data_IF_792142542907
#
_entry.id   IF_792142542907
#
_cell.length_a   1.000
_cell.length_b   1.000
_cell.length_c   1.000
_cell.angle_alpha   90.00
_cell.angle_beta   90.00
_cell.angle_gamma   90.00
#
_symmetry.space_group_name_H-M   'P 1'
#
loop_
_entity.id
_entity.type
_entity.pdbx_description
1 polymer ?
#
# COMPACT_ATOMS: atom_id res chain seq x y z
N UNK A 1 12.63 -17.50 -23.85
CA UNK A 1 12.25 -16.74 -22.66
C UNK A 1 12.67 -15.31 -22.76
N UNK A 2 11.89 -14.64 -22.34
CA UNK A 2 13.22 -13.09 -21.75
C UNK A 2 13.02 -12.72 -20.61
N UNK A 3 14.03 -11.70 -20.72
CA UNK A 3 14.84 -11.45 -19.58
C UNK A 3 13.54 -10.98 -18.49
N UNK A 4 13.40 -10.65 -17.30
CA UNK A 4 12.48 -10.32 -16.34
C UNK A 4 12.70 -10.05 -15.04
N UNK A 5 12.04 -8.60 -14.94
CA UNK A 5 12.14 -8.34 -13.31
C UNK A 5 11.26 -9.03 -12.23
N UNK A 6 12.04 -8.92 -11.10
CA UNK A 6 10.59 -9.36 -10.13
C UNK A 6 10.32 -8.64 -9.32
N UNK A 7 9.32 -8.62 -8.60
CA UNK A 7 8.61 -7.83 -7.59
C UNK A 7 8.28 -8.48 -6.79
N UNK A 8 8.85 -8.04 -4.99
CA UNK A 8 8.65 -8.84 -4.32
C UNK A 8 8.37 -8.34 -2.97
N UNK A 9 6.94 -8.44 -2.45
CA UNK A 9 6.58 -7.49 -1.15
C UNK A 9 5.90 -8.63 0.04
N UNK A 10 7.18 -8.87 0.74
CA UNK A 10 7.20 -10.06 2.07
C UNK A 10 6.43 -9.23 3.18
N UNK A 11 5.76 -9.79 3.44
CA UNK A 11 4.85 -9.73 5.13
C UNK A 11 5.57 -11.29 6.22
N UNK A 12 4.85 -10.96 7.31
CA UNK A 12 4.85 -12.01 8.52
C UNK A 12 4.58 -13.70 7.78
N UNK A 13 3.71 -13.55 7.28
CA UNK A 13 2.83 -15.23 6.73
C UNK A 13 2.84 -15.59 5.17
N UNK A 14 3.45 -14.61 4.76
CA UNK A 14 3.33 -14.51 2.85
C UNK A 14 4.12 -13.46 2.56
N UNK A 15 3.99 -13.87 1.47
CA UNK A 15 5.16 -13.47 0.32
C UNK A 15 4.56 -13.52 -0.97
N UNK A 16 3.88 -12.70 -1.34
CA UNK A 16 3.50 -12.00 -2.75
C UNK A 16 4.84 -11.76 -3.61
N UNK A 17 4.47 -12.55 -5.20
CA UNK A 17 5.05 -11.44 -5.98
C UNK A 17 4.89 -11.16 -7.37
N UNK A 18 5.45 -10.77 -8.37
CA UNK A 18 5.24 -10.33 -9.72
C UNK A 18 6.27 -10.82 -10.57
N UNK A 19 6.50 -11.37 -11.70
CA UNK A 19 6.68 -11.39 -12.25
C UNK A 19 6.65 -10.86 -13.68
N UNK A 20 7.32 -9.57 -14.33
CA UNK A 20 7.64 -8.46 -15.35
C UNK A 20 8.31 -9.05 -16.14
N UNK A 21 8.23 -8.66 -17.52
CA UNK A 21 8.77 -9.38 -18.49
C UNK A 21 9.34 -7.87 -18.92
N UNK A 22 10.30 -8.09 -19.96
CA UNK A 22 11.34 -7.01 -20.16
C UNK A 22 10.46 -6.31 -21.40
N UNK A 23 10.31 -5.26 -21.49
CA UNK A 23 9.17 -4.83 -22.79
C UNK A 23 10.47 -4.54 -23.74
N UNK A 24 9.91 -5.18 -24.97
CA UNK A 24 10.24 -4.60 -26.42
C UNK A 24 9.86 -2.88 -26.93
N UNK A 25 9.45 -2.79 -25.86
CA UNK A 25 8.65 -1.27 -26.49
C UNK A 25 8.38 -0.11 -24.50
N UNK A 26 7.70 0.24 -24.11
CA UNK A 26 7.76 1.44 -23.63
C UNK A 26 7.64 0.90 -21.80
N UNK A 27 6.69 -0.02 -21.59
CA UNK A 27 5.99 -0.46 -20.13
C UNK A 27 6.23 -1.86 -20.32
N UNK A 28 6.72 -2.29 -18.88
CA UNK A 28 6.69 -3.46 -18.05
C UNK A 28 5.69 -4.16 -18.45
N UNK A 29 5.85 -5.40 -18.62
CA UNK A 29 4.47 -6.38 -19.26
C UNK A 29 4.58 -7.36 -18.12
N UNK A 30 3.20 -7.51 -17.37
CA UNK A 30 2.94 -8.39 -16.41
C UNK A 30 2.84 -10.11 -16.92
N UNK A 31 3.57 -10.97 -16.52
CA UNK A 31 3.99 -12.73 -17.08
C UNK A 31 2.93 -12.89 -15.74
N UNK A 32 3.38 -13.35 -15.08
CA UNK A 32 2.80 -13.67 -13.65
C UNK A 32 2.53 -13.21 -12.57
N UNK A 33 1.51 -13.43 -11.55
CA UNK A 33 1.38 -12.70 -10.18
C UNK A 33 1.62 -14.47 -9.57
N UNK A 34 1.62 -14.25 -7.58
CA UNK A 34 1.61 -15.36 -7.22
C UNK A 34 1.78 -14.63 -5.53
N UNK A 35 1.51 -15.65 -5.08
CA UNK A 35 1.54 -15.81 -3.64
C UNK A 35 2.23 -17.24 -2.82
N UNK A 36 2.96 -17.07 -1.81
CA UNK A 36 2.96 -18.14 -0.59
C UNK A 36 2.12 -17.37 0.54
N UNK A 37 1.44 -18.30 0.81
CA UNK A 37 0.75 -17.84 2.10
C UNK A 37 0.90 -19.11 3.57
N UNK A 38 -0.13 -18.43 4.41
CA UNK A 38 0.28 -20.11 5.24
C UNK A 38 1.94 -19.91 5.76
N UNK A 39 2.55 -19.07 5.60
CA UNK A 39 4.06 -19.49 5.82
C UNK A 39 4.11 -19.67 7.75
N UNK A 40 4.96 -21.32 7.66
CA UNK A 40 4.89 -21.32 9.23
C UNK A 40 3.75 -21.79 9.91
N UNK A 41 2.49 -22.61 8.81
CA UNK A 41 1.49 -22.96 9.30
C UNK A 41 1.07 -24.17 8.22
N UNK A 42 0.85 -23.47 6.72
CA UNK A 42 0.12 -24.66 6.19
C UNK A 42 0.19 -24.13 4.76
N UNK A 43 1.74 -23.73 4.36
CA UNK A 43 2.15 -22.69 3.17
C UNK A 43 1.68 -23.28 2.00
N UNK A 44 0.86 -22.65 1.18
CA UNK A 44 0.60 -23.03 -0.56
C UNK A 44 1.13 -21.75 -1.27
N UNK A 45 2.09 -21.67 -2.60
CA UNK A 45 2.24 -21.71 -3.59
C UNK A 45 1.05 -21.46 -4.34
N UNK A 46 0.58 -20.02 -4.82
CA UNK A 46 -0.79 -19.85 -5.93
C UNK A 46 -0.30 -18.93 -7.16
N UNK A 47 -0.16 -19.33 -8.00
CA UNK A 47 0.91 -18.32 -9.52
C UNK A 47 -0.50 -18.39 -10.39
N UNK A 48 -0.97 -17.10 -10.87
CA UNK A 48 -1.86 -17.39 -12.25
C UNK A 48 -0.78 -16.05 -13.45
N UNK A 49 -1.05 -16.03 -14.44
CA UNK A 49 -0.87 -15.17 -15.64
C UNK A 49 -1.54 -14.41 -15.66
N UNK A 50 -1.19 -13.36 -16.34
CA UNK A 50 -1.72 -11.72 -16.40
C UNK A 50 -2.79 -12.04 -17.11
N UNK A 51 -3.93 -13.29 -17.42
CA UNK A 51 -4.86 -13.29 -18.04
C UNK A 51 -5.84 -14.12 -16.69
N UNK A 52 -4.96 -14.85 -15.74
CA UNK A 52 -5.66 -15.26 -14.36
C UNK A 52 -5.73 -16.30 -14.53
N UNK A 53 -5.34 -16.83 -15.72
CA UNK A 53 -4.91 -18.73 -15.52
C UNK A 53 -4.59 -18.91 -14.92
N UNK A 54 -4.39 -20.35 -14.15
CA UNK A 54 -3.51 -20.64 -13.39
C UNK A 54 -2.25 -21.86 -13.58
N UNK A 55 -1.43 -20.86 -13.37
CA UNK A 55 0.02 -21.46 -13.71
C UNK A 55 0.63 -22.53 -12.70
N UNK A 56 0.30 -22.21 -10.99
CA UNK A 56 0.63 -22.97 -9.73
C UNK A 56 -0.91 -23.01 -9.24
N UNK A 57 -0.83 -24.14 -8.40
CA UNK A 57 -1.73 -24.34 -7.22
C UNK A 57 -0.73 -25.35 -6.29
N UNK A 58 -0.24 -25.50 -5.44
CA UNK A 58 0.45 -26.36 -4.58
C UNK A 58 0.72 -25.92 -3.37
N UNK A 59 0.29 -27.18 -2.42
CA UNK A 59 0.48 -27.46 -1.07
C UNK A 59 2.13 -27.49 -0.78
N UNK A 60 2.91 -26.42 -0.27
CA UNK A 60 4.25 -26.75 -0.18
C UNK A 60 4.62 -27.34 1.40
N UNK A 61 5.92 -28.33 1.43
CA UNK A 61 5.99 -29.18 2.65
C UNK A 61 6.52 -28.02 3.85
N UNK A 62 5.99 -28.64 5.14
CA UNK A 62 6.47 -28.20 6.60
C UNK A 62 7.80 -27.67 7.11
N UNK A 63 8.52 -27.90 5.95
CA UNK A 63 9.96 -26.97 5.82
C UNK A 63 9.79 -25.29 5.26
N UNK A 64 8.62 -25.25 5.10
CA UNK A 64 8.37 -23.37 4.67
C UNK A 64 7.95 -23.18 5.40
N UNK A 65 8.98 -22.48 7.11
CA UNK A 65 8.72 -22.32 8.00
C UNK A 65 8.58 -20.60 8.25
N UNK A 66 9.59 -20.18 7.54
CA UNK A 66 9.93 -18.63 7.60
C UNK A 66 9.71 -17.95 5.81
N UNK A 67 9.91 -16.53 6.03
CA UNK A 67 10.50 -15.83 4.75
C UNK A 67 11.53 -16.57 3.40
N UNK A 68 12.55 -17.07 4.36
CA UNK A 68 14.00 -17.27 3.92
C UNK A 68 13.17 -18.53 2.66
N UNK A 69 12.34 -19.88 3.40
CA UNK A 69 12.28 -20.58 2.94
C UNK A 69 11.28 -20.44 1.93
N UNK A 70 9.99 -19.71 2.12
CA UNK A 70 8.93 -19.19 0.96
C UNK A 70 10.30 -18.77 -0.05
N UNK A 71 11.41 -17.85 0.06
CA UNK A 71 12.00 -17.45 -1.30
C UNK A 71 12.30 -18.42 -1.78
N UNK A 72 12.61 -19.33 -1.02
CA UNK A 72 13.71 -21.16 -1.67
C UNK A 72 12.55 -21.49 -2.44
N UNK A 73 10.89 -21.70 -1.88
CA UNK A 73 10.01 -22.24 -3.15
C UNK A 73 9.69 -21.55 -3.93
N UNK A 74 9.86 -20.04 -3.91
CA UNK A 74 9.55 -19.18 -5.79
C UNK A 74 11.11 -19.60 -6.25
N UNK A 75 12.24 -19.31 -5.92
CA UNK A 75 13.07 -19.31 -6.29
C UNK A 75 13.32 -20.78 -7.34
N UNK A 76 12.76 -22.19 -6.44
CA UNK A 76 12.40 -23.16 -7.20
C UNK A 76 11.42 -23.79 -8.68
N UNK A 77 10.53 -22.83 -8.00
CA UNK A 77 9.26 -22.18 -8.92
C UNK A 77 9.55 -21.54 -10.33
N UNK A 78 10.23 -20.39 -9.87
CA UNK A 78 10.86 -19.75 -10.90
C UNK A 78 12.19 -20.24 -11.89
N UNK A 79 12.93 -20.97 -11.48
CA UNK A 79 13.46 -22.10 -12.07
C UNK A 79 12.95 -23.05 -12.87
N UNK A 80 11.82 -23.73 -12.50
CA UNK A 80 11.10 -24.63 -13.34
C UNK A 80 10.39 -24.37 -14.52
N UNK A 81 9.77 -22.78 -14.66
CA UNK A 81 9.66 -22.06 -15.24
C UNK A 81 9.82 -21.10 -16.62
N UNK A 82 11.07 -20.57 -15.62
CA UNK A 82 12.03 -19.37 -16.54
C UNK A 82 13.18 -19.93 -16.97
N UNK A 83 13.77 -21.11 -16.80
CA UNK A 83 14.70 -21.73 -16.82
C UNK A 83 15.72 -21.34 -17.50
N UNK A 84 16.69 -20.54 -18.01
CA UNK A 84 17.09 -19.62 -19.19
C UNK A 84 16.82 -18.46 -19.24
N UNK A 85 16.14 -17.84 -18.70
CA UNK A 85 15.98 -16.22 -18.57
C UNK A 85 16.83 -15.86 -17.38
N UNK A 86 17.16 -14.15 -17.93
CA UNK A 86 17.95 -13.58 -16.21
C UNK A 86 16.92 -12.72 -15.99
N UNK A 87 17.02 -13.10 -14.52
CA UNK A 87 16.79 -11.97 -13.62
C UNK A 87 17.46 -10.74 -13.91
N UNK A 88 16.88 -9.53 -14.29
CA UNK A 88 17.53 -8.06 -14.41
C UNK A 88 17.54 -7.86 -13.19
N UNK A 89 16.57 -7.77 -12.15
CA UNK A 89 16.70 -7.01 -10.79
C UNK A 89 14.90 -7.78 -9.89
N UNK A 90 15.54 -7.17 -8.80
CA UNK A 90 14.79 -7.33 -8.03
C UNK A 90 13.98 -6.07 -6.96
N UNK A 91 12.47 -5.73 -7.59
CA UNK A 91 12.48 -4.34 -6.79
C UNK A 91 11.44 -5.03 -5.31
N UNK A 92 11.69 -4.64 -4.51
CA UNK A 92 10.67 -4.78 -3.20
C UNK A 92 9.95 -4.01 -2.64
N UNK A 93 9.25 -4.06 -2.36
CA UNK A 93 8.34 -2.93 -0.76
C UNK A 93 8.87 -3.28 0.29
N UNK A 94 9.14 -2.03 0.58
CA UNK A 94 10.08 -1.73 2.25
C UNK A 94 8.98 -0.55 3.09
N UNK A 95 8.11 -1.31 3.61
CA UNK A 95 7.36 -0.31 4.51
C UNK A 95 7.58 0.83 4.92
N UNK A 96 9.24 1.01 5.70
CA UNK A 96 9.57 2.31 6.01
C UNK A 96 10.90 2.84 5.91
N UNK A 97 11.63 3.59 4.85
CA UNK A 97 12.31 4.61 4.56
C UNK A 97 13.34 5.58 5.12
N UNK A 98 12.48 5.68 6.46
CA UNK A 98 13.12 6.73 7.69
C UNK A 98 12.91 7.87 6.75
N UNK A 99 13.92 8.64 7.62
CA UNK A 99 13.92 10.08 7.10
C UNK A 99 15.28 10.40 6.02
N UNK A 100 15.53 9.25 5.71
CA UNK A 100 17.01 9.24 4.88
C UNK A 100 16.60 8.31 3.94
N UNK A 101 15.47 8.36 3.20
CA UNK A 101 15.58 7.61 1.83
C UNK A 101 13.97 8.14 1.32
N UNK A 102 14.34 8.89 0.95
CA UNK A 102 13.42 9.85 -0.11
C UNK A 102 12.34 9.26 -1.31
N UNK A 103 13.52 8.18 -1.70
CA UNK A 103 12.62 7.78 -2.92
C UNK A 103 13.57 5.96 -3.08
N UNK A 104 13.09 5.50 -4.25
CA UNK A 104 13.58 4.54 -4.50
C UNK A 104 15.37 4.21 -4.49
N UNK A 105 16.05 2.77 -3.70
CA UNK A 105 17.15 2.64 -3.35
C UNK A 105 17.74 1.70 -3.86
N UNK A 106 18.78 1.58 -4.99
CA UNK A 106 19.81 0.61 -4.80
C UNK A 106 20.01 -0.06 -3.77
N UNK A 107 19.76 -1.44 -3.73
CA UNK A 107 20.64 -2.19 -1.80
C UNK A 107 21.78 -2.52 -1.77
N UNK A 108 22.64 -2.22 -1.35
CA UNK A 108 24.29 -2.73 -0.35
C UNK A 108 24.02 -3.24 0.50
N UNK A 109 24.63 -3.87 1.05
CA UNK A 109 25.01 -4.54 2.61
C UNK A 109 25.16 -3.00 3.25
N UNK A 110 25.62 -1.92 2.81
CA UNK A 110 25.57 -0.71 3.83
C UNK A 110 24.01 -0.21 3.89
N UNK A 111 23.33 -0.38 2.71
CA UNK A 111 22.04 0.33 2.90
C UNK A 111 20.93 -1.00 3.69
N UNK A 112 21.33 -1.74 3.31
CA UNK A 112 20.17 -2.45 4.13
C UNK A 112 20.73 -2.48 5.51
N UNK A 113 21.98 -2.60 6.26
CA UNK A 113 22.66 -2.15 7.56
C UNK A 113 21.57 -0.99 8.28
N UNK A 114 21.73 0.43 7.12
CA UNK A 114 20.78 1.53 7.74
C UNK A 114 19.67 1.35 7.46
N UNK A 115 18.76 0.30 6.93
CA UNK A 115 17.44 -0.28 7.24
C UNK A 115 17.16 -1.06 8.06
N UNK A 116 18.13 -1.54 8.72
CA UNK A 116 18.07 -2.04 9.74
C UNK A 116 17.74 -1.55 11.06
N UNK A 117 18.26 -0.44 11.18
CA UNK A 117 17.97 0.82 11.74
C UNK A 117 16.66 1.69 12.59
N UNK A 118 16.22 1.07 11.23
CA UNK A 118 15.04 1.73 10.99
C UNK A 118 13.78 0.81 11.94
N UNK A 119 14.10 -0.92 11.77
CA UNK A 119 13.18 -1.82 12.60
C UNK A 119 12.07 -1.19 13.43
N UNK A 120 12.82 -0.02 14.12
CA UNK A 120 12.37 -0.17 15.78
C UNK A 120 11.18 1.10 15.16
N UNK A 121 10.83 1.86 13.86
CA UNK A 121 9.60 2.96 13.43
C UNK A 121 8.61 1.46 12.93
N UNK A 122 8.88 0.40 12.42
CA UNK A 122 8.03 -0.78 11.63
C UNK A 122 8.25 -1.96 12.26
N UNK A 123 8.51 -1.89 13.62
CA UNK A 123 8.50 -3.36 14.02
C UNK A 123 8.22 -4.74 13.66
N UNK A 124 6.70 -4.25 13.20
CA UNK A 124 6.18 -5.81 12.67
C UNK A 124 6.10 -6.17 11.31
N UNK A 125 7.11 -5.62 10.35
CA UNK A 125 6.98 -5.16 8.65
C UNK A 125 8.46 -5.10 8.47
N UNK A 126 9.35 -4.38 8.74
CA UNK A 126 10.88 -4.11 8.95
C UNK A 126 11.14 -5.03 8.66
N UNK A 127 11.35 -5.80 9.32
CA UNK A 127 12.04 -7.58 10.21
C UNK A 127 11.85 -8.13 8.75
N UNK A 128 10.49 -8.60 8.26
CA UNK A 128 10.11 -9.43 6.98
C UNK A 128 10.31 -8.76 5.55
N UNK A 129 10.39 -7.59 5.10
CA UNK A 129 11.15 -7.17 4.44
C UNK A 129 12.43 -7.43 4.07
N UNK A 130 13.50 -7.17 5.35
CA UNK A 130 15.10 -7.44 5.07
C UNK A 130 15.31 -8.52 5.10
N UNK A 131 14.46 -9.76 5.39
CA UNK A 131 14.86 -10.74 5.35
C UNK A 131 14.36 -11.39 4.22
N UNK A 132 13.47 -11.02 3.23
CA UNK A 132 13.52 -10.96 1.71
C UNK A 132 14.50 -10.46 1.54
N UNK A 133 15.13 -9.55 1.33
CA UNK A 133 15.83 -9.07 0.55
C UNK A 133 17.22 -9.65 1.05
N UNK A 134 17.68 -10.06 2.04
CA UNK A 134 18.51 -10.69 2.44
C UNK A 134 18.75 -12.37 1.67
N UNK A 135 17.84 -12.95 2.02
CA UNK A 135 17.27 -14.32 1.13
C UNK A 135 17.92 -13.85 -0.47
N UNK A 136 16.93 -12.42 -1.02
CA UNK A 136 17.59 -12.58 -2.71
C UNK A 136 18.93 -12.28 -2.82
N UNK A 137 19.96 -11.71 -1.92
CA UNK A 137 21.34 -11.52 -1.41
C UNK A 137 22.22 -13.12 -1.46
N UNK A 138 21.52 -13.72 -1.10
CA UNK A 138 22.36 -15.03 -1.15
C UNK A 138 21.33 -15.83 -2.12
N UNK A 139 20.53 -15.69 -2.57
CA UNK A 139 19.99 -17.17 -3.63
C UNK A 139 20.68 -16.67 -5.19
N UNK A 140 20.22 -15.21 -5.14
CA UNK A 140 21.03 -14.44 -6.54
C UNK A 140 21.56 -13.97 -6.31
N UNK A 141 22.87 -14.25 -5.94
CA UNK A 141 24.37 -13.27 -6.26
C UNK A 141 24.53 -12.94 -7.44
N UNK A 142 24.84 -11.32 -6.93
CA UNK A 142 25.16 -10.62 -7.93
C UNK A 142 23.88 -10.21 -9.33
N UNK A 143 22.03 -10.13 -8.71
CA UNK A 143 21.60 -10.04 -9.03
C UNK A 143 21.20 -8.47 -8.41
N UNK A 144 20.68 -7.13 -9.08
CA UNK A 144 20.95 -6.13 -8.47
C UNK A 144 19.24 -5.85 -8.07
N UNK A 145 19.39 -4.90 -6.76
CA UNK A 145 17.68 -5.43 -5.73
C UNK A 145 18.01 -4.12 -6.04
N UNK A 146 16.34 -2.97 -5.45
CA UNK A 146 15.79 -1.81 -5.29
C UNK A 146 14.54 -2.27 -4.39
N UNK A 147 14.94 -0.83 -3.46
CA UNK A 147 14.07 -1.15 -2.58
C UNK A 147 13.19 -0.24 -3.09
N UNK A 148 11.76 -0.37 -2.44
CA UNK A 148 10.33 1.11 -3.01
C UNK A 148 10.03 0.75 -1.56
N UNK A 149 9.54 2.48 -0.92
CA UNK A 149 9.47 2.60 0.32
C UNK A 149 7.85 3.40 0.34
N UNK A 150 6.82 2.97 1.24
CA UNK A 150 5.80 3.63 1.08
C UNK A 150 5.73 5.00 1.85
N UNK A 151 6.78 5.40 2.36
CA UNK A 151 7.12 6.99 2.83
C UNK A 151 7.40 7.50 1.94
N UNK A 152 8.06 7.33 0.64
CA UNK A 152 9.08 7.96 -0.09
C UNK A 152 8.29 8.65 -0.72
N UNK A 153 7.08 9.09 -1.44
CA UNK A 153 6.02 9.45 -1.79
C UNK A 153 5.62 10.62 -0.94
N UNK A 154 5.90 10.67 0.59
CA UNK A 154 5.43 11.73 1.46
C UNK A 154 6.53 12.49 1.54
N UNK A 155 7.51 12.13 1.39
CA UNK A 155 8.78 13.35 1.53
C UNK A 155 8.95 14.41 0.68
N UNK A 156 8.35 15.30 1.46
CA UNK A 156 8.21 16.54 0.05
C UNK A 156 7.34 17.49 0.84
N UNK A 157 6.23 16.84 1.76
CA UNK A 157 5.38 17.37 2.59
C UNK A 157 5.99 18.61 3.25
N UNK A 158 5.06 20.25 3.62
CA UNK A 158 5.61 21.29 4.34
C UNK A 158 5.91 20.92 5.75
N UNK A 159 7.00 21.46 6.21
CA UNK A 159 7.12 21.15 7.66
C UNK A 159 5.95 21.22 9.07
N UNK A 160 5.30 21.45 8.74
CA UNK A 160 4.04 22.17 9.52
C UNK A 160 2.89 20.59 9.62
N UNK A 161 3.47 19.68 8.38
CA UNK A 161 2.27 18.88 8.06
C UNK A 161 3.03 17.38 8.40
N UNK A 162 4.65 17.60 8.85
CA UNK A 162 5.65 16.50 9.26
C UNK A 162 5.65 16.76 10.20
N UNK A 163 5.45 17.60 11.14
CA UNK A 163 5.60 17.83 12.58
C UNK A 163 4.66 17.15 13.60
N UNK A 164 5.27 16.17 14.77
CA UNK A 164 4.41 15.93 15.79
C UNK A 164 4.94 16.80 17.24
N UNK A 165 4.09 17.33 17.43
CA UNK A 165 4.44 18.54 18.80
C UNK A 165 4.60 17.81 20.13
N UNK A 166 5.72 16.94 19.66
CA UNK A 166 6.57 16.91 21.12
C UNK A 166 7.83 17.65 21.26
N UNK A 167 8.61 17.24 22.86
CA UNK A 167 9.75 18.02 23.15
C UNK A 167 10.82 17.54 21.77
N UNK A 168 11.31 18.16 21.34
CA UNK A 168 12.36 18.78 20.42
C UNK A 168 13.44 17.39 20.39
N UNK A 169 14.01 17.06 21.38
CA UNK A 169 14.84 15.82 21.29
C UNK A 169 14.44 14.48 21.16
N UNK A 170 12.97 14.43 20.99
CA UNK A 170 11.99 13.42 20.74
C UNK A 170 12.18 13.05 19.26
N UNK A 171 11.90 14.53 18.88
CA UNK A 171 11.60 14.41 17.00
C UNK A 171 13.17 14.75 16.11
N UNK A 172 14.22 14.70 17.51
CA UNK A 172 15.60 14.86 16.62
C UNK A 172 16.21 13.33 16.52
N UNK A 173 14.98 12.11 16.82
CA UNK A 173 15.47 10.71 16.79
C UNK A 173 14.70 10.23 15.43
N UNK A 174 14.27 11.48 14.93
CA UNK A 174 13.04 10.49 13.89
C UNK A 174 11.63 10.57 13.92
N UNK A 175 11.33 11.24 15.11
CA UNK A 175 9.67 11.05 15.38
C UNK A 175 8.77 11.91 14.85
N UNK A 176 8.77 11.80 13.44
CA UNK A 176 7.67 12.72 12.95
C UNK A 176 6.59 11.65 11.66
N UNK A 177 5.94 12.99 11.35
CA UNK A 177 4.79 12.51 10.63
C UNK A 177 5.47 11.44 9.26
N UNK A 178 5.30 10.76 8.70
CA UNK A 178 5.83 10.16 7.59
C UNK A 178 5.10 9.38 6.98
N UNK A 179 4.03 9.55 6.66
CA UNK A 179 2.85 8.78 5.79
C UNK A 179 3.10 7.58 5.28
N UNK A 180 2.01 6.80 4.86
CA UNK A 180 2.30 5.56 4.22
C UNK A 180 1.44 4.89 3.05
N UNK A 181 1.51 3.92 2.09
CA UNK A 181 0.63 3.85 1.07
C UNK A 181 1.22 4.61 -0.06
N UNK A 182 2.44 4.73 -0.19
CA UNK A 182 3.37 5.99 -0.88
C UNK A 182 3.06 5.42 -2.12
N UNK A 183 3.44 4.10 -2.32
CA UNK A 183 4.01 3.59 -3.76
C UNK A 183 2.31 3.57 -4.48
N UNK A 184 1.34 3.46 -3.78
CA UNK A 184 -0.03 3.23 -4.16
C UNK A 184 -0.74 4.78 -4.72
N UNK A 185 -0.55 5.87 -4.10
CA UNK A 185 -0.36 6.99 -4.61
C UNK A 185 0.18 7.47 -5.48
N UNK A 186 1.33 7.16 -5.52
CA UNK A 186 2.37 7.41 -6.86
C UNK A 186 2.01 6.91 -7.70
N UNK A 187 1.86 5.68 -7.86
CA UNK A 187 1.07 4.94 -8.78
C UNK A 187 -0.53 5.74 -9.56
N UNK A 188 -1.20 6.28 -8.83
CA UNK A 188 -2.38 6.93 -8.74
C UNK A 188 -2.26 8.31 -9.58
N UNK A 189 -1.47 9.08 -8.71
CA UNK A 189 -0.90 10.35 -9.79
C UNK A 189 0.06 10.30 -11.23
N UNK A 190 0.55 9.12 -11.14
CA UNK A 190 1.52 8.72 -12.53
C UNK A 190 0.45 8.19 -13.66
N UNK A 191 -0.90 8.04 -13.22
CA UNK A 191 -1.75 7.49 -14.31
C UNK A 191 -3.12 8.72 -14.38
N UNK A 192 -2.80 9.83 -13.80
CA UNK A 192 -4.10 10.46 -13.66
C UNK A 192 -4.15 11.39 -14.96
N UNK A 193 -3.14 11.62 -15.44
CA UNK A 193 -2.92 12.66 -16.51
C UNK A 193 -3.43 11.62 -18.13
N UNK A 194 -3.25 10.43 -17.86
CA UNK A 194 -4.09 9.87 -18.95
C UNK A 194 -5.67 9.40 -18.75
N UNK A 195 -5.90 8.94 -17.57
CA UNK A 195 -7.25 8.13 -17.08
C UNK A 195 -8.42 9.79 -17.16
N UNK A 196 -7.57 10.58 -16.08
CA UNK A 196 -8.37 11.79 -15.85
C UNK A 196 -8.00 13.42 -15.95
N UNK A 197 -6.98 13.48 -17.31
CA UNK A 197 -6.19 14.45 -17.57
C UNK A 197 -6.47 16.15 -16.55
N UNK A 198 -8.28 16.14 -16.79
CA UNK A 198 -8.66 17.25 -16.22
C UNK A 198 -8.63 17.42 -14.38
N UNK A 199 -8.38 16.44 -14.07
CA UNK A 199 -7.67 16.58 -12.24
C UNK A 199 -6.78 16.15 -12.21
N UNK A 200 -5.78 16.20 -13.57
CA UNK A 200 -3.77 15.72 -12.97
C UNK A 200 -3.15 16.53 -11.89
N UNK A 201 -3.11 17.99 -12.60
CA UNK A 201 -2.85 18.77 -11.66
C UNK A 201 -3.45 19.46 -10.83
N UNK A 202 -4.77 18.90 -9.94
CA UNK A 202 -5.33 19.67 -9.32
C UNK A 202 -5.67 19.66 -8.01
N UNK A 203 -6.15 19.48 -7.24
CA UNK A 203 -6.52 19.22 -5.78
C UNK A 203 -7.21 18.24 -5.61
N UNK A 204 -6.66 16.73 -5.90
CA UNK A 204 -6.98 15.41 -5.57
C UNK A 204 -6.53 14.93 -3.87
N UNK A 205 -8.21 14.10 -3.83
CA UNK A 205 -7.73 13.38 -2.49
C UNK A 205 -7.83 11.67 -3.04
N UNK A 206 -7.02 11.32 -2.88
CA UNK A 206 -6.90 9.81 -3.36
C UNK A 206 -7.07 8.74 -1.81
N UNK A 207 -8.09 8.05 -1.95
CA UNK A 207 -9.04 7.28 -0.59
C UNK A 207 -8.20 5.87 -1.46
N UNK A 208 -7.32 5.14 -0.15
CA UNK A 208 -6.88 3.63 -0.33
C UNK A 208 -7.64 2.81 0.16
N UNK A 209 -8.57 2.62 0.24
CA UNK A 209 -9.51 1.84 1.06
C UNK A 209 -9.33 0.47 0.98
N UNK A 210 -8.61 -0.68 1.16
CA UNK A 210 -8.07 -1.95 1.56
C UNK A 210 -8.41 -2.31 3.27
N UNK A 211 -7.93 -3.72 3.59
CA UNK A 211 -7.72 -3.80 4.69
C UNK A 211 -6.68 -3.39 5.51
N UNK A 212 -6.06 -2.69 5.32
CA UNK A 212 -5.42 -0.85 5.56
C UNK A 212 -5.96 0.00 5.04
N UNK A 213 -6.47 1.31 5.51
CA UNK A 213 -6.83 2.27 4.53
C UNK A 213 -6.06 3.71 5.11
N UNK A 214 -5.74 4.46 4.12
CA UNK A 214 -5.30 5.72 4.04
C UNK A 214 -6.02 6.69 3.80
N UNK A 215 -6.13 8.25 3.57
CA UNK A 215 -6.53 9.07 2.82
C UNK A 215 -4.93 9.79 2.18
N UNK A 216 -4.61 10.23 1.30
CA UNK A 216 -3.38 11.08 0.69
C UNK A 216 -4.43 12.36 -0.10
N UNK A 217 -4.34 13.77 0.12
CA UNK A 217 -4.30 15.29 -0.32
C UNK A 217 -2.94 14.84 -1.47
N UNK A 218 -3.17 15.09 -2.67
CA UNK A 218 -2.62 15.57 -3.76
C UNK A 218 -2.81 16.80 -4.33
N UNK A 219 -1.85 17.71 -4.54
CA UNK A 219 -1.41 18.79 -5.39
C UNK A 219 -0.57 18.86 -6.89
N UNK A 220 -1.10 19.58 -7.75
CA UNK A 220 0.34 18.58 -8.83
C UNK A 220 0.84 17.88 -8.95
N UNK A 221 -0.16 16.58 -8.15
CA UNK A 221 -0.01 15.33 -8.70
C UNK A 221 1.27 14.72 -7.26
N UNK A 222 1.21 15.82 -6.71
CA UNK A 222 2.41 15.69 -5.58
C UNK A 222 1.30 15.32 -4.01
N UNK A 223 2.40 14.87 -3.11
CA UNK A 223 1.19 14.54 -2.03
C UNK A 223 1.91 15.94 -0.97
N UNK A 224 0.71 15.99 -0.30
CA UNK A 224 0.93 17.45 0.34
C UNK A 224 0.01 16.93 2.05
N UNK A 225 -0.60 15.75 2.63
CA UNK A 225 -0.77 15.47 3.85
C UNK A 225 -1.04 14.12 3.30
N UNK A 226 -1.10 12.81 4.24
CA UNK A 226 -1.71 12.14 4.19
C UNK A 226 -2.32 11.55 5.69
N UNK A 227 -3.36 10.76 5.88
CA UNK A 227 -3.81 10.75 7.06
C UNK A 227 -2.98 9.21 8.41
N UNK A 228 -1.96 9.02 7.38
CA UNK A 228 -1.49 8.09 8.10
C UNK A 228 0.35 9.15 9.04
N UNK A 229 0.62 8.78 10.07
CA UNK A 229 1.31 9.68 10.78
C UNK A 229 2.69 8.87 10.82
N UNK A 230 3.52 8.63 12.21
CA UNK A 230 4.45 8.27 12.76
C UNK A 230 4.30 6.52 12.06
N UNK A 231 3.04 5.91 12.43
CA UNK A 231 2.85 4.78 11.95
C UNK A 231 1.77 4.54 11.11
N UNK A 232 1.78 3.13 10.62
CA UNK A 232 0.72 2.52 9.83
C UNK A 232 -1.10 2.59 10.64
N UNK A 233 -0.65 2.51 12.07
CA UNK A 233 -1.79 2.58 13.03
C UNK A 233 -2.64 3.60 13.05
N UNK A 234 -1.91 5.23 12.68
CA UNK A 234 -2.98 6.12 12.98
C UNK A 234 -3.84 6.51 11.36
N UNK A 235 -4.95 7.30 11.79
CA UNK A 235 -5.74 8.27 10.41
C UNK A 235 -6.85 6.94 10.40
N UNK A 236 -7.56 6.32 9.93
CA UNK A 236 -8.41 5.80 9.42
C UNK A 236 -8.79 4.84 10.15
N UNK A 237 -10.00 4.39 10.60
CA UNK A 237 -10.59 2.55 11.24
C UNK A 237 -9.98 2.12 10.06
N UNK A 238 -9.61 0.47 10.22
CA UNK A 238 -8.91 -0.51 9.54
C UNK A 238 -9.68 -1.63 9.76
N UNK A 239 -9.19 -2.71 9.26
CA UNK A 239 -9.62 -4.18 9.58
C UNK A 239 -9.51 -4.61 10.97
N UNK A 240 -7.69 -4.76 11.07
CA UNK A 240 -7.55 -3.93 12.67
C UNK A 240 -7.08 -3.07 13.56
N UNK A 241 -6.75 -2.08 12.60
CA UNK A 241 -6.63 -1.46 13.47
C UNK A 241 -7.28 -0.21 13.84
N UNK A 242 -7.11 0.43 15.10
CA UNK A 242 -8.37 1.57 15.01
C UNK A 242 -8.16 2.84 14.28
N UNK A 243 -6.89 3.31 14.17
CA UNK A 243 -6.58 4.81 13.03
C UNK A 243 -6.26 5.51 14.57
N UNK A 244 -6.38 6.80 14.36
CA UNK A 244 -6.36 8.03 15.17
C UNK A 244 -7.09 7.72 16.84
N UNK A 245 -6.70 7.67 17.79
CA UNK A 245 -7.67 7.62 19.05
C UNK A 245 -6.80 8.37 19.86
N UNK A 246 -7.30 8.68 20.81
CA UNK A 246 -6.77 9.64 21.79
C UNK A 246 -5.68 8.90 22.70
N UNK A 247 -4.59 9.62 22.80
CA UNK A 247 -3.43 9.12 23.72
C UNK A 247 -3.44 8.73 25.17
N UNK A 248 -4.12 9.12 25.23
CA UNK A 248 -4.89 9.05 26.68
C UNK A 248 -5.56 7.62 27.25
N UNK A 249 -5.95 7.06 26.50
CA UNK A 249 -5.90 5.49 25.83
C UNK A 249 -4.73 4.81 26.09
N UNK A 250 -4.33 4.95 25.20
CA UNK A 250 -2.99 4.28 25.58
C UNK A 250 -2.43 4.21 27.46
N UNK A 251 -2.53 5.55 27.92
CA UNK A 251 -1.77 5.48 29.09
C UNK A 251 -2.61 4.73 29.96
N UNK A 252 -3.86 4.57 29.77
CA UNK A 252 -5.08 4.12 30.39
C UNK A 252 -4.46 2.52 30.94
N UNK A 253 -4.24 2.18 29.67
CA UNK A 253 -4.18 0.72 28.95
C UNK A 253 -2.80 0.07 29.97
N UNK A 254 -1.80 1.12 29.95
CA UNK A 254 -0.57 0.89 30.73
C UNK A 254 -0.64 1.00 32.12
N UNK A 255 -1.13 1.92 32.56
CA UNK A 255 -1.46 2.61 33.91
C UNK A 255 -2.38 1.85 34.73
N UNK A 256 -3.94 1.70 34.45
CA UNK A 256 -4.79 1.29 35.10
C UNK A 256 -5.34 -0.05 34.64
N UNK A 257 -4.68 -0.89 33.54
CA UNK A 257 -5.03 -2.18 33.49
C UNK A 257 -3.82 -2.94 33.30
N UNK A 258 -2.77 -2.62 33.60
CA UNK A 258 -1.46 -2.86 33.86
C UNK A 258 -0.73 -3.90 32.62
N UNK A 259 -1.44 -3.57 31.54
CA UNK A 259 -0.95 -4.43 30.06
C UNK A 259 0.70 -3.60 29.92
N UNK A 260 1.42 -4.96 29.29
CA UNK A 260 2.61 -4.72 28.99
C UNK A 260 2.59 -4.32 27.30
N UNK A 261 3.77 -3.04 27.07
CA UNK A 261 3.80 -2.65 25.62
C UNK A 261 3.36 -4.08 24.28
N UNK A 262 3.97 -5.17 24.52
CA UNK A 262 3.44 -6.34 23.42
C UNK A 262 1.96 -6.42 23.46
N UNK A 263 1.63 -6.27 24.88
CA UNK A 263 -0.22 -6.22 24.79
C UNK A 263 -0.82 -5.55 24.16
N UNK A 264 -0.42 -4.28 24.81
CA UNK A 264 -1.17 -2.99 23.55
C UNK A 264 -0.54 -3.31 22.12
N UNK A 265 0.36 -3.25 22.03
CA UNK A 265 0.64 -3.35 20.80
C UNK A 265 -0.17 -4.24 19.89
N UNK A 266 -0.11 -5.65 20.15
CA UNK A 266 -1.27 -6.47 19.72
C UNK A 266 -2.65 -6.01 19.90
N UNK A 267 -3.42 -5.00 20.96
CA UNK A 267 -4.83 -4.43 20.54
C UNK A 267 -4.54 -3.47 19.78
N UNK A 268 -3.73 -2.66 19.43
CA UNK A 268 -3.26 -1.54 18.33
C UNK A 268 -3.46 -2.44 16.77
N UNK A 269 -2.86 -3.36 16.56
CA UNK A 269 -2.49 -3.81 15.12
C UNK A 269 -3.13 -5.00 15.12
N UNK A 270 -3.81 -6.10 15.91
CA UNK A 270 -4.37 -6.76 15.85
C UNK A 270 -5.64 -7.41 16.19
N UNK A 271 -6.29 -6.87 17.06
CA UNK A 271 -7.72 -6.63 17.94
C UNK A 271 -8.67 -5.46 17.55
N UNK A 272 -8.10 -4.18 17.41
CA UNK A 272 -9.06 -3.37 16.88
C UNK A 272 -9.78 -3.17 15.81
N UNK A 273 -10.28 -1.78 15.36
CA UNK A 273 -10.73 -1.57 13.90
C UNK A 273 -11.89 -2.14 13.71
N UNK A 274 -12.48 -2.47 12.39
CA UNK A 274 -13.91 -3.33 12.01
C UNK A 274 -13.99 -4.71 12.86
N UNK A 275 -13.04 -5.38 13.31
CA UNK A 275 -13.20 -6.87 14.03
C UNK A 275 -13.63 -6.05 15.78
N UNK A 276 -12.74 -5.21 16.32
CA UNK A 276 -13.60 -5.02 17.53
C UNK A 276 -14.80 -4.16 17.48
N UNK A 277 -15.20 -3.32 16.98
CA UNK A 277 -16.49 -2.95 16.78
C UNK A 277 -17.40 -4.09 16.47
N UNK A 278 -17.08 -4.50 15.32
CA UNK A 278 -18.35 -5.93 14.70
C UNK A 278 -17.95 -6.88 15.59
N UNK A 279 -17.05 -7.38 16.37
CA UNK A 279 -16.99 -8.36 16.77
C UNK A 279 -17.03 -9.59 15.90
N UNK A 280 -17.23 -9.12 15.06
CA UNK A 280 -17.18 -10.42 13.62
C UNK A 280 -16.31 -10.87 12.71
N UNK A 281 -15.86 -10.07 11.91
CA UNK A 281 -14.79 -9.76 10.96
C UNK A 281 -14.15 -8.78 11.17
N UNK A 282 -12.78 -8.40 10.43
CA UNK A 282 -12.16 -7.56 10.12
C UNK A 282 -12.37 -7.62 8.05
N UNK A 283 -13.38 -8.51 7.73
CA UNK A 283 -13.44 -8.15 6.19
C UNK A 283 -14.64 -6.99 5.78
N UNK A 284 -14.43 -5.90 5.44
CA UNK A 284 -15.70 -5.38 4.76
C UNK A 284 -16.68 -5.99 4.12
N UNK A 285 -16.32 -6.90 3.07
CA UNK A 285 -17.31 -7.96 2.27
C UNK A 285 -18.32 -8.62 3.32
N UNK A 286 -17.61 -9.50 4.52
CA UNK A 286 -18.81 -10.22 5.45
C UNK A 286 -18.93 -9.21 6.04
N UNK A 287 -19.13 -7.88 6.33
CA UNK A 287 -20.06 -7.44 7.23
C UNK A 287 -21.00 -6.44 6.41
N UNK A 288 -20.82 -6.41 5.26
CA UNK A 288 -21.64 -5.43 4.21
C UNK A 288 -23.42 -6.79 4.13
N UNK A 289 -23.14 -7.95 4.03
CA UNK A 289 -24.01 -8.41 3.42
C UNK A 289 -24.52 -9.26 5.16
N UNK A 290 -24.37 -8.44 6.64
CA UNK A 290 -24.72 -9.01 7.32
C UNK A 290 -26.16 -7.89 8.06
N UNK A 291 -26.98 -8.35 8.97
CA UNK A 291 -28.45 -7.86 9.37
C UNK A 291 -27.93 -7.21 10.48
N UNK A 292 -26.59 -7.81 11.68
CA UNK A 292 -26.60 -7.60 12.99
C UNK A 292 -26.00 -6.26 13.25
N UNK A 293 -26.33 -5.85 14.11
CA UNK A 293 -26.39 -4.24 14.56
C UNK A 293 -24.72 -3.80 14.49
N UNK A 294 -23.98 -4.92 15.46
CA UNK A 294 -22.87 -4.62 15.31
C UNK A 294 -22.02 -4.74 14.01
N UNK A 295 -22.43 -5.28 12.91
CA UNK A 295 -22.01 -5.22 11.53
C UNK A 295 -22.37 -4.13 10.97
N UNK A 296 -23.51 -3.56 11.27
CA UNK A 296 -23.76 -2.07 10.74
C UNK A 296 -23.03 -1.08 11.40
N UNK A 297 -23.02 -1.24 12.90
CA UNK A 297 -22.35 -0.62 13.38
C UNK A 297 -20.45 0.16 12.95
N UNK A 298 -19.81 -1.12 12.61
CA UNK A 298 -18.64 -1.08 12.29
C UNK A 298 -18.22 -0.23 10.61
N UNK A 299 -19.61 -0.66 9.81
CA UNK A 299 -19.46 -0.03 8.45
C UNK A 299 -19.78 1.70 8.62
N UNK A 300 -20.80 1.78 9.27
CA UNK A 300 -21.30 3.14 9.83
C UNK A 300 -20.01 3.62 10.31
N UNK A 301 -19.17 3.32 11.17
CA UNK A 301 -18.50 4.15 11.53
C UNK A 301 -17.03 3.90 10.42
N UNK A 302 -16.80 2.94 9.85
CA UNK A 302 -15.51 3.40 8.75
C UNK A 302 -16.29 4.42 7.29
N UNK A 303 -17.88 4.46 6.89
CA UNK A 303 -17.98 5.74 6.67
C UNK A 303 -17.50 7.12 7.29
N UNK A 304 -18.14 6.91 8.56
CA UNK A 304 -18.35 8.22 8.89
C UNK A 304 -16.57 8.57 9.48
N UNK A 305 -15.22 7.93 9.74
CA UNK A 305 -14.35 7.89 9.99
C UNK A 305 -13.61 9.00 8.92
N UNK A 306 -14.36 7.81 7.43
CA UNK A 306 -13.31 8.32 5.67
C UNK A 306 -13.92 9.87 5.56
N UNK A 307 -14.90 10.19 5.57
CA UNK A 307 -15.92 10.87 5.47
C UNK A 307 -15.43 12.07 6.40
N UNK A 308 -14.87 12.16 7.38
CA UNK A 308 -14.21 12.94 8.25
C UNK A 308 -13.63 13.53 7.88
N UNK A 309 -12.08 12.73 7.59
CA UNK A 309 -11.18 12.91 7.06
C UNK A 309 -10.71 13.51 5.81
N UNK A 310 -11.91 12.54 4.96
CA UNK A 310 -11.86 13.35 3.49
C UNK A 310 -12.26 15.29 3.95
N UNK A 311 -13.20 15.49 4.82
CA UNK A 311 -13.09 16.72 5.61
C UNK A 311 -11.70 17.49 5.99
N UNK A 312 -11.25 16.74 6.88
CA UNK A 312 -9.53 17.38 6.95
C UNK A 312 -8.69 17.77 5.85
N UNK A 313 -8.50 17.00 4.95
CA UNK A 313 -7.95 17.31 3.98
C UNK A 313 -8.61 17.99 2.83
N UNK A 314 -9.73 18.41 2.96
CA UNK A 314 -10.09 19.53 2.09
C UNK A 314 -9.89 20.58 2.47
N UNK A 315 -9.88 20.55 3.65
CA UNK A 315 -9.46 22.21 4.31
C UNK A 315 -7.78 22.06 4.35
N UNK A 316 -6.92 21.44 4.03
CA UNK A 316 -5.81 21.55 4.02
C UNK A 316 -5.48 21.45 2.28
N UNK A 317 -6.18 21.19 1.64
CA UNK A 317 -5.89 21.54 0.22
C UNK A 317 -7.15 22.77 -0.02
N UNK A 318 -7.51 23.34 0.96
CA UNK A 318 -8.15 24.67 0.42
C UNK A 318 -9.58 24.29 -0.49
N UNK A 319 -10.23 23.44 -0.15
CA UNK A 319 -11.19 22.87 -0.84
C UNK A 319 -10.44 21.90 -2.37
N UNK A 320 -11.14 20.51 -2.66
CA UNK A 320 -11.15 20.09 -3.67
C UNK A 320 -11.73 20.11 -5.00
N UNK A 321 -11.02 19.34 -6.32
CA UNK A 321 -11.65 19.37 -7.61
C UNK A 321 -11.83 17.48 -7.67
N UNK A 322 -11.58 16.37 -7.13
CA UNK A 322 -11.83 15.12 -7.39
C UNK A 322 -11.43 14.71 -5.96
N UNK A 323 -12.05 13.54 -5.77
CA UNK A 323 -11.94 12.21 -5.04
C UNK A 323 -12.01 11.06 -5.92
N UNK A 324 -10.58 10.35 -5.73
CA UNK A 324 -10.79 8.95 -6.29
C UNK A 324 -10.48 7.93 -5.23
N UNK A 325 -11.15 6.81 -5.59
CA UNK A 325 -11.26 5.79 -5.14
C UNK A 325 -10.24 4.61 -5.65
N UNK A 326 -9.63 4.18 -4.39
CA UNK A 326 -8.46 3.05 -4.84
C UNK A 326 -8.50 2.01 -3.97
N UNK A 327 -7.73 0.88 -4.03
CA UNK A 327 -7.32 -0.50 -3.21
C UNK A 327 -8.79 -1.21 -3.30
N UNK A 328 -8.66 -1.92 -2.23
CA UNK A 328 -9.90 -3.51 -2.23
C UNK A 328 -11.47 -3.42 -2.24
N UNK A 329 -11.08 -2.38 -0.97
CA UNK A 329 -12.75 -1.71 -1.01
C UNK A 329 -12.84 -0.42 -1.48
N UNK A 330 -12.70 -0.32 -1.79
CA UNK A 330 -12.38 1.68 -2.75
C UNK A 330 -12.76 0.94 -4.08
N UNK A 331 -12.03 0.09 -4.79
CA UNK A 331 -12.24 -0.75 -5.93
C UNK A 331 -13.83 -1.44 -6.16
N UNK A 332 -13.69 -2.15 -5.29
CA UNK A 332 -14.50 -3.21 -5.59
C UNK A 332 -16.43 -2.85 -4.54
N UNK A 333 -16.34 -2.09 -3.76
CA UNK A 333 -17.48 -1.83 -2.89
C UNK A 333 -18.36 -0.37 -3.45
N UNK A 334 -19.35 -0.91 -4.07
CA UNK A 334 -20.22 0.53 -4.82
C UNK A 334 -20.97 1.05 -3.69
N UNK A 335 -21.45 0.33 -2.56
CA UNK A 335 -21.75 0.76 -1.32
C UNK A 335 -21.32 2.27 -0.46
N UNK A 336 -20.15 1.20 -0.09
CA UNK A 336 -18.99 2.04 0.48
C UNK A 336 -18.38 3.83 -0.08
N UNK A 337 -18.92 3.43 -1.23
CA UNK A 337 -18.12 4.45 -2.26
C UNK A 337 -19.38 5.70 -2.02
N UNK A 338 -20.61 4.89 -2.31
CA UNK A 338 -21.48 6.00 -2.35
C UNK A 338 -21.86 6.58 -0.87
N UNK A 339 -22.03 5.55 0.10
CA UNK A 339 -22.17 6.40 1.66
C UNK A 339 -21.13 7.35 1.85
N UNK A 340 -20.02 6.97 1.30
CA UNK A 340 -18.69 7.90 1.97
C UNK A 340 -19.07 9.60 0.75
N UNK A 341 -19.76 9.22 -0.42
CA UNK A 341 -19.72 10.35 -1.72
C UNK A 341 -20.99 11.13 -0.85
N UNK A 342 -22.00 10.44 -0.25
CA UNK A 342 -23.24 11.28 0.18
C UNK A 342 -22.83 12.12 1.25
N UNK A 343 -21.88 11.44 2.55
CA UNK A 343 -21.64 12.49 3.67
C UNK A 343 -20.60 13.45 3.11
N UNK A 344 -19.73 13.50 2.53
CA UNK A 344 -19.17 14.39 1.39
C UNK A 344 -19.99 15.49 0.77
N UNK A 345 -21.25 15.20 0.45
CA UNK A 345 -22.12 15.82 -0.85
C UNK A 345 -21.50 17.60 -0.47
N UNK A 346 -21.49 17.51 0.64
CA UNK A 346 -21.34 19.11 0.90
C UNK A 346 -20.42 20.24 0.44
N UNK A 347 -19.42 18.90 -0.15
CA UNK A 347 -18.11 19.12 -1.08
C UNK A 347 -18.14 19.89 -2.47
N UNK A 348 -19.85 19.34 -3.04
CA UNK A 348 -19.93 19.46 -3.89
C UNK A 348 -20.15 18.28 -5.25
N UNK A 349 -20.09 17.22 -4.50
CA UNK A 349 -20.05 15.54 -4.78
C UNK A 349 -21.56 15.59 -5.05
N UNK A 350 -21.61 15.31 -6.45
CA UNK A 350 -22.97 14.51 -6.85
C UNK A 350 -22.77 13.67 -7.23
N UNK A 351 -23.06 12.34 -6.96
CA UNK A 351 -23.18 10.80 -7.10
C UNK A 351 -23.69 10.26 -8.26
N UNK A 352 -23.26 9.94 -9.31
CA UNK A 352 -23.88 8.89 -10.56
C UNK A 352 -24.15 7.63 -9.96
N UNK A 353 -25.31 6.72 -9.58
CA UNK A 353 -25.36 5.72 -8.99
C UNK A 353 -25.48 4.51 -10.08
N UNK A 354 -25.28 4.34 -11.59
CA UNK A 354 -25.30 3.51 -12.25
C UNK A 354 -23.76 3.70 -12.69
N UNK A 355 -22.93 4.58 -12.96
CA UNK A 355 -21.45 4.55 -13.40
C UNK A 355 -21.57 4.12 -12.17
N UNK A 356 -21.46 4.42 -10.68
CA UNK A 356 -20.96 3.82 -8.99
C UNK A 356 -21.22 2.07 -9.78
N UNK A 357 -22.16 1.77 -9.85
CA UNK A 357 -22.56 0.12 -10.05
C UNK A 357 -21.31 -0.55 -10.61
N UNK A 358 -21.12 0.35 -12.18
CA UNK A 358 -20.34 0.36 -13.21
C UNK A 358 -18.63 0.17 -12.84
N UNK A 359 -18.29 0.67 -11.97
CA UNK A 359 -16.59 0.72 -11.68
C UNK A 359 -16.25 1.92 -12.50
N UNK A 360 -16.52 2.66 -12.84
CA UNK A 360 -16.38 4.06 -13.19
C UNK A 360 -15.47 4.08 -14.59
N UNK A 361 -14.61 4.57 -15.25
CA UNK A 361 -13.36 5.17 -14.05
C UNK A 361 -14.64 6.59 -13.56
N UNK A 362 -14.95 7.16 -13.95
CA UNK A 362 -15.71 8.64 -13.43
C UNK A 362 -17.17 8.13 -13.13
N UNK A 363 -17.44 8.26 -11.56
CA UNK A 363 -18.76 8.04 -10.81
C UNK A 363 -19.25 8.83 -10.81
N UNK A 364 -19.31 10.13 -11.07
CA UNK A 364 -20.09 10.98 -10.38
C UNK A 364 -20.42 12.19 -11.62
N UNK A 365 -21.64 12.61 -11.43
CA UNK A 365 -22.62 12.92 -12.74
C UNK A 365 -21.52 14.61 -13.30
N UNK A 366 -22.11 14.54 -14.40
CA UNK A 366 -21.67 16.14 -15.40
C UNK A 366 -21.88 17.22 -14.44
N UNK A 367 -22.49 17.29 -13.21
CA UNK A 367 -23.19 18.04 -12.58
C UNK A 367 -22.16 18.86 -11.33
N UNK A 368 -21.70 17.44 -11.16
CA UNK A 368 -20.46 17.20 -9.73
C UNK A 368 -19.30 18.48 -9.66
N UNK A 369 -19.64 19.51 -8.50
CA UNK A 369 -18.26 20.02 -9.00
C UNK A 369 -17.46 19.45 -8.63
N UNK A 370 -17.10 18.44 -7.97
CA UNK A 370 -16.08 17.54 -7.49
C UNK A 370 -16.68 15.98 -8.26
N UNK A 371 -15.49 16.07 -9.12
CA UNK A 371 -15.72 14.57 -9.90
C UNK A 371 -14.73 13.73 -8.70
N UNK A 372 -15.85 12.54 -9.11
CA UNK A 372 -15.34 10.99 -8.35
C UNK A 372 -14.93 9.82 -9.38
N UNK A 373 -13.86 9.40 -8.96
CA UNK A 373 -13.16 8.27 -9.81
C UNK A 373 -13.07 6.86 -9.32
N UNK A 374 -12.83 5.94 -9.66
CA UNK A 374 -12.73 4.72 -9.61
C UNK A 374 -11.23 4.56 -9.95
N UNK A 375 -10.38 4.81 -9.91
CA UNK A 375 -8.97 4.32 -10.40
C UNK A 375 -8.04 3.23 -9.82
N UNK A 376 -8.11 2.27 -10.21
CA UNK A 376 -7.08 0.58 -9.75
C UNK A 376 -5.78 0.78 -9.56
N UNK A 377 -5.00 0.82 -8.40
CA UNK A 377 -3.73 0.71 -8.04
C UNK A 377 -3.21 -0.91 -8.68
N UNK A 378 -1.69 -0.23 -8.87
CA UNK A 378 -0.88 -1.46 -8.96
C UNK A 378 0.19 -0.69 -9.21
N UNK A 379 0.56 -0.97 -7.30
CA UNK A 379 1.68 -1.10 -6.81
C UNK A 379 2.80 -1.93 -7.52
N UNK A 380 2.83 -3.09 -7.65
CA UNK A 380 3.99 -4.21 -7.93
C UNK A 380 4.62 -3.40 -9.31
N UNK A 381 3.64 -2.78 -10.22
CA UNK A 381 4.05 -2.26 -11.49
C UNK A 381 4.77 -0.74 -11.09
N UNK A 382 4.53 -0.21 -10.65
CA UNK A 382 5.17 1.11 -10.19
C UNK A 382 6.87 0.59 -9.88
N UNK A 383 7.11 -0.64 -8.35
CA UNK A 383 8.24 -0.87 -7.96
C UNK A 383 8.63 -1.49 -9.73
N UNK A 384 8.14 -1.84 -9.92
CA UNK A 384 8.87 -2.81 -11.87
C UNK A 384 9.28 -1.65 -12.60
N UNK A 385 8.77 -0.37 -12.29
CA UNK A 385 8.92 0.62 -13.01
C UNK A 385 10.22 1.77 -12.09
N UNK A 386 10.08 1.29 -11.02
CA UNK A 386 11.41 2.15 -10.06
C UNK A 386 12.52 1.09 -10.46
N UNK A 387 12.22 -0.08 -10.58
CA UNK A 387 13.61 -0.91 -10.58
C UNK A 387 14.38 -0.95 -12.27
N UNK A 388 13.32 -1.00 -12.72
CA UNK A 388 13.90 -0.53 -14.54
C UNK A 388 14.47 0.90 -14.41
N UNK A 389 13.80 1.83 -13.88
CA UNK A 389 14.41 3.38 -14.38
C UNK A 389 16.42 3.30 -13.29
N UNK A 390 15.65 3.02 -12.10
CA UNK A 390 17.59 3.08 -11.58
C UNK A 390 18.44 1.83 -12.14
N UNK A 391 18.04 0.82 -12.65
CA UNK A 391 19.11 -0.11 -13.25
C UNK A 391 19.19 0.10 -14.70
N UNK A 392 18.77 1.29 -15.02
CA UNK A 392 19.10 1.72 -16.39
C UNK A 392 18.32 0.68 -17.50
N UNK A 393 16.99 -0.09 -17.29
CA UNK A 393 16.68 -1.16 -17.76
C UNK A 393 15.39 -0.53 -19.07
N UNK A 394 15.44 0.35 -19.19
CA UNK A 394 14.33 1.33 -20.15
C UNK A 394 15.09 0.64 -21.62
N UNK A 395 14.17 0.44 -22.04
CA UNK A 395 14.68 0.76 -23.91
C UNK A 395 14.78 2.23 -24.20
N UNK A 396 16.17 1.99 -24.38
CA UNK A 396 16.85 3.66 -25.22
C UNK A 396 16.17 3.39 -26.50
N UNK A 397 14.78 4.50 -26.25
CA UNK A 397 14.20 4.86 -27.78
C UNK A 397 15.66 4.71 -28.86
N UNK A 398 15.58 4.01 -29.80
CA UNK A 398 16.47 3.96 -31.11
C UNK A 398 15.92 5.37 -31.56
N UNK A 399 17.62 6.31 -31.31
CA UNK A 399 17.06 7.58 -32.03
C UNK A 399 17.35 7.12 -33.19
N UNK A 400 16.20 7.59 -34.14
CA UNK A 400 15.89 7.44 -35.94
C UNK A 400 17.59 8.35 -35.99
N UNK A 401 18.75 7.72 -36.62
CA UNK A 401 19.19 8.48 -36.90
C UNK A 401 18.71 9.20 -38.49
N UNK A 402 19.24 10.24 -38.61
CA UNK A 402 18.20 10.58 -40.20
C UNK A 402 18.94 9.90 -41.58
#
# INVERSE_FOLDING_TARGET
VDDYALVLNAGSSSLKFCVFQRPGGESWRLEARGQIEGIGTAPRLTVKDSGGAKLADNELGAEVRDGRDAMGALAAWLRSKYGGSRVLGVGHRVVHGGPRFSGPTILSPQVVSELKDLIPLAPLHQPHNLAAIEAVFERLPGVPQVACFDTSFHRGHARVAELVPLPPELCQSGVERYGFHGISYEYIASVLPEVAPEIAKGKVIVAHLGSGASLCALKDGKSVDSTMGFTAVDGLCMGTRPGAIDPGIVLYLFQNLGLSAKEVETILYKKSGLLAISGISNDMRDLLGREEPAARLAVDYFVYRTAKEIGALAAVLEGIDALVFTAGIGENSPEIRQRISESSAWLGIELDRDANAGKGPRISTSRSKVSVWVIPTNEELMIARHTGDLLGLRSVARASRP
#
